data_IF_205603498134
#
_entry.id   IF_205603498134
#
_cell.length_a   1.000
_cell.length_b   1.000
_cell.length_c   1.000
_cell.angle_alpha   90.00
_cell.angle_beta   90.00
_cell.angle_gamma   90.00
#
_symmetry.space_group_name_H-M   'P 1'
#
loop_
_entity.id
_entity.type
_entity.pdbx_description
1 polymer ?
#
# COMPACT_ATOMS: atom_id res chain seq x y z
N UNK A 1 7.36 -3.18 -11.56
CA UNK A 1 5.98 -2.95 -11.51
C UNK A 1 5.99 -2.10 -12.94
N UNK A 2 5.20 -1.95 -13.69
CA UNK A 2 4.63 -1.10 -14.67
C UNK A 2 3.89 -0.62 -14.67
N UNK A 3 2.98 1.21 -14.81
CA UNK A 3 2.06 1.58 -14.59
C UNK A 3 1.60 2.19 -15.71
N UNK A 4 0.53 0.97 -16.19
CA UNK A 4 -0.52 1.32 -17.40
C UNK A 4 -1.37 2.64 -17.00
N UNK A 5 -1.17 3.60 -17.94
CA UNK A 5 -2.54 4.79 -17.62
C UNK A 5 -2.99 4.60 -19.17
N UNK A 6 -4.33 4.97 -18.65
CA UNK A 6 -5.03 5.06 -19.92
C UNK A 6 -5.08 6.52 -20.65
N UNK A 7 -4.92 6.61 -21.77
CA UNK A 7 -4.23 7.66 -22.62
C UNK A 7 -5.70 8.91 -22.52
N UNK A 8 -6.28 8.44 -21.82
CA UNK A 8 -7.38 10.06 -21.82
C UNK A 8 -7.20 10.30 -20.29
N UNK A 9 -6.35 10.19 -19.34
CA UNK A 9 -6.55 10.48 -18.31
C UNK A 9 -4.92 11.88 -18.10
N UNK A 10 -5.72 13.40 -18.13
CA UNK A 10 -4.79 13.87 -17.84
C UNK A 10 -3.97 14.48 -16.36
N UNK A 11 -5.22 14.30 -15.35
CA UNK A 11 -5.13 14.63 -14.11
C UNK A 11 -3.97 13.84 -13.28
N UNK A 12 -3.01 14.19 -13.06
CA UNK A 12 -2.13 13.52 -11.94
C UNK A 12 -2.89 13.01 -11.05
N UNK A 13 -3.67 13.52 -10.13
CA UNK A 13 -4.56 13.53 -8.98
C UNK A 13 -5.12 12.13 -9.31
N UNK A 14 -5.93 12.09 -10.23
CA UNK A 14 -6.97 10.73 -10.54
C UNK A 14 -5.52 9.58 -11.32
N UNK A 15 -5.13 9.99 -11.62
CA UNK A 15 -3.39 8.60 -11.87
C UNK A 15 -3.19 8.49 -10.68
N UNK A 16 -2.90 9.00 -9.79
CA UNK A 16 -2.12 8.14 -8.64
C UNK A 16 -3.32 8.01 -7.54
N UNK A 17 -4.27 8.41 -7.47
CA UNK A 17 -5.58 7.73 -6.85
C UNK A 17 -5.74 6.22 -7.51
N UNK A 18 -5.28 6.00 -8.26
CA UNK A 18 -5.21 4.31 -8.61
C UNK A 18 -4.11 3.61 -8.44
N UNK A 19 -2.75 4.66 -8.71
CA UNK A 19 -1.65 3.42 -8.40
C UNK A 19 -1.44 3.93 -6.66
N UNK A 20 -1.38 4.50 -6.18
CA UNK A 20 -1.19 4.80 -4.60
C UNK A 20 -1.83 3.51 -3.62
N UNK A 21 -2.93 2.67 -3.79
CA UNK A 21 -3.85 1.63 -3.51
C UNK A 21 -2.73 0.43 -3.78
N UNK A 22 -2.32 0.52 -5.20
CA UNK A 22 -1.40 -0.66 -5.52
C UNK A 22 -0.22 -1.09 -4.59
N UNK A 23 0.25 0.07 -4.85
CA UNK A 23 2.00 0.15 -3.89
C UNK A 23 1.77 0.35 -2.50
N UNK A 24 0.58 1.03 -2.43
CA UNK A 24 0.61 0.39 -0.47
C UNK A 24 0.55 -0.86 -0.28
N UNK A 25 -0.68 -1.49 -1.08
CA UNK A 25 -1.08 -3.14 -0.57
C UNK A 25 0.63 -4.07 -1.25
N UNK A 26 1.47 -3.22 -2.28
CA UNK A 26 2.31 -4.50 -2.50
C UNK A 26 3.60 -4.26 -0.97
N UNK A 27 3.39 -2.90 -0.68
CA UNK A 27 4.78 -2.87 0.09
C UNK A 27 4.52 -3.38 1.58
N UNK A 28 2.84 -3.32 1.67
CA UNK A 28 2.10 -3.78 3.05
C UNK A 28 2.40 -5.12 3.21
N UNK A 29 2.00 -6.01 1.99
CA UNK A 29 2.46 -7.48 1.68
C UNK A 29 3.92 -7.79 2.09
N UNK A 30 4.99 -7.23 2.08
CA UNK A 30 6.07 -7.30 1.08
C UNK A 30 6.63 -6.83 3.19
N UNK A 31 6.06 -6.20 3.46
CA UNK A 31 7.19 -5.26 5.27
C UNK A 31 6.31 -6.54 6.18
N UNK A 32 4.82 -7.12 5.71
CA UNK A 32 4.52 -8.32 6.59
C UNK A 32 5.28 -9.75 6.42
N UNK A 33 5.72 -9.72 5.21
CA UNK A 33 6.79 -11.21 4.90
C UNK A 33 8.14 -10.92 5.61
N UNK A 34 8.63 -9.63 5.46
CA UNK A 34 10.20 -9.71 6.02
C UNK A 34 9.97 -9.75 7.61
N UNK A 35 8.94 -9.42 7.78
CA UNK A 35 8.37 -9.27 9.68
C UNK A 35 8.00 -10.82 10.45
N UNK A 36 7.66 -11.89 9.60
CA UNK A 36 6.92 -12.89 10.23
C UNK A 36 5.40 -12.60 10.45
N UNK A 37 4.62 -11.88 9.51
CA UNK A 37 3.31 -11.40 9.93
C UNK A 37 3.47 -10.53 11.44
N UNK A 38 4.21 -10.14 11.62
CA UNK A 38 4.53 -8.93 12.40
C UNK A 38 3.72 -7.62 12.52
N UNK A 39 2.97 -7.08 12.54
CA UNK A 39 2.08 -5.98 11.88
C UNK A 39 2.91 -4.49 13.02
N UNK A 40 3.09 -4.93 14.24
CA UNK A 40 3.35 -3.43 14.65
C UNK A 40 5.51 -3.17 14.07
N UNK A 41 6.31 -4.78 13.98
CA UNK A 41 7.47 -4.46 12.61
C UNK A 41 7.70 -3.96 11.50
N UNK A 42 6.12 -4.46 10.90
CA UNK A 42 5.75 -4.48 10.11
C UNK A 42 5.69 -2.23 9.56
N UNK A 43 4.90 -2.41 10.67
CA UNK A 43 4.27 -0.77 10.36
C UNK A 43 5.70 0.43 10.89
N UNK A 44 6.95 -0.31 11.64
CA UNK A 44 8.05 0.83 11.69
C UNK A 44 8.62 0.22 10.16
N UNK A 45 8.99 -0.54 9.68
CA UNK A 45 9.46 -0.73 8.34
C UNK A 45 8.82 0.13 7.32
N UNK A 46 7.44 0.30 7.29
CA UNK A 46 6.65 1.11 6.56
C UNK A 46 6.76 2.76 6.60
N UNK A 47 7.22 2.92 8.25
CA UNK A 47 7.15 4.32 8.62
C UNK A 47 5.84 4.85 8.77
N UNK A 48 5.04 4.36 8.85
CA UNK A 48 3.63 4.65 9.51
C UNK A 48 2.85 4.31 10.57
N UNK A 49 1.96 4.37 11.31
CA UNK A 49 1.47 4.72 12.65
C UNK A 49 1.12 3.15 12.54
N UNK A 50 0.98 2.42 13.40
CA UNK A 50 0.18 1.28 13.65
C UNK A 50 -0.85 1.22 13.57
N UNK A 51 -1.67 1.92 13.72
CA UNK A 51 -3.25 2.28 13.36
C UNK A 51 -3.37 2.54 11.90
N UNK A 52 -2.72 3.48 11.43
CA UNK A 52 -2.66 3.65 9.98
C UNK A 52 -2.68 2.11 8.95
N UNK A 53 -1.88 1.27 9.57
CA UNK A 53 -1.19 -0.17 8.75
C UNK A 53 -2.64 -0.87 9.47
N UNK A 54 -3.14 -0.94 10.34
CA UNK A 54 -4.62 -1.36 10.72
C UNK A 54 -5.82 -1.15 9.82
N UNK A 55 -5.76 -0.05 9.29
CA UNK A 55 -6.97 0.10 8.47
C UNK A 55 -6.82 0.09 7.01
N UNK A 56 -5.14 -0.07 6.76
CA UNK A 56 -4.66 -0.15 5.32
C UNK A 56 -4.89 -2.09 4.65
N UNK A 57 -4.61 -2.43 6.52
CA UNK A 57 -4.95 -3.82 5.64
C UNK A 57 -6.16 -4.22 5.80
N UNK A 58 -7.62 -3.30 6.49
CA UNK A 58 -8.73 -3.43 6.55
C UNK A 58 -9.32 -3.23 5.30
N UNK A 59 -8.55 -2.07 4.61
CA UNK A 59 -9.08 -1.25 3.52
C UNK A 59 -9.16 -2.25 1.94
N UNK A 60 -7.60 -2.74 2.02
CA UNK A 60 -6.66 -3.71 1.04
C UNK A 60 -7.33 -5.08 1.39
N UNK A 61 -8.30 -6.16 2.12
CA UNK A 61 -8.16 -6.91 2.28
C UNK A 61 -7.12 -7.66 2.49
N UNK A 62 -5.65 -7.29 2.75
CA UNK A 62 -4.61 -7.62 3.08
C UNK A 62 -4.65 -8.70 4.73
N UNK A 63 -5.17 -9.36 4.90
CA UNK A 63 -5.74 -10.56 6.28
C UNK A 63 -4.76 -11.63 6.35
#
# INVERSE_FOLDING_TARGET
MQISLPSETVSIKQALARVIPEVESALIKRALELTGNNRTRAAKILEISHRSLLYKLKSYNCG
#
